data_IF_091006768041
#
_entry.id   IF_091006768041
#
_cell.length_a   1.000
_cell.length_b   1.000
_cell.length_c   1.000
_cell.angle_alpha   90.00
_cell.angle_beta   90.00
_cell.angle_gamma   90.00
#
_symmetry.space_group_name_H-M   'P 1'
#
loop_
_entity.id
_entity.type
_entity.pdbx_description
1 polymer ?
#
# COMPACT_ATOMS: atom_id res chain seq x y z
N UNK A 1 -11.92 -29.86 11.51
CA UNK A 1 -11.39 -28.61 10.68
C UNK A 1 -11.45 -28.96 8.73
N UNK A 2 -12.06 -28.21 8.22
CA UNK A 2 -12.32 -28.29 6.98
C UNK A 2 -11.10 -27.90 6.30
N UNK A 3 -10.46 -28.79 5.27
CA UNK A 3 -9.63 -28.11 4.68
C UNK A 3 -9.74 -28.39 2.76
N UNK A 4 -9.72 -27.30 2.52
CA UNK A 4 -10.25 -26.93 0.82
C UNK A 4 -8.52 -27.24 0.13
N UNK A 5 -9.12 -27.84 -1.15
CA UNK A 5 -7.61 -27.75 -2.11
C UNK A 5 -7.53 -26.25 -2.75
N UNK A 6 -6.66 -25.89 -2.61
CA UNK A 6 -6.41 -24.47 -3.74
C UNK A 6 -5.15 -24.75 -5.19
N UNK A 7 -5.37 -24.21 -5.90
CA UNK A 7 -4.58 -24.46 -7.04
C UNK A 7 -3.93 -23.24 -7.53
N UNK A 8 -2.72 -22.84 -7.20
CA UNK A 8 -1.88 -21.88 -7.75
C UNK A 8 -0.86 -21.53 -8.92
N UNK A 9 -1.01 -21.38 -9.57
CA UNK A 9 -0.10 -21.36 -10.95
C UNK A 9 1.31 -19.74 -10.49
N UNK A 10 2.16 -20.68 -10.50
CA UNK A 10 3.66 -20.32 -10.49
C UNK A 10 4.32 -19.95 -11.11
N UNK A 11 5.20 -19.44 -11.65
CA UNK A 11 6.37 -19.46 -13.06
C UNK A 11 7.24 -20.48 -12.26
N UNK A 12 8.01 -20.86 -13.31
CA UNK A 12 8.81 -22.50 -12.86
C UNK A 12 10.06 -21.66 -12.30
N UNK A 13 10.06 -20.46 -12.32
CA UNK A 13 11.42 -20.01 -11.57
C UNK A 13 11.55 -19.27 -10.55
N UNK A 14 10.24 -18.62 -10.74
CA UNK A 14 9.65 -18.22 -9.29
C UNK A 14 9.74 -19.30 -7.78
N UNK A 15 9.01 -20.78 -8.87
CA UNK A 15 8.56 -21.53 -7.67
C UNK A 15 10.23 -21.87 -7.51
N UNK A 16 10.91 -22.19 -8.02
CA UNK A 16 12.49 -22.70 -7.89
C UNK A 16 13.33 -21.90 -6.61
N UNK A 17 13.27 -20.91 -7.26
CA UNK A 17 13.56 -19.86 -5.90
C UNK A 17 13.19 -19.12 -4.68
N UNK A 18 11.88 -19.50 -5.11
CA UNK A 18 10.80 -19.47 -3.87
C UNK A 18 11.66 -20.79 -2.64
N UNK A 19 11.44 -22.16 -3.58
CA UNK A 19 11.45 -23.50 -2.62
C UNK A 19 12.87 -23.20 -2.02
N UNK A 20 13.99 -22.72 -3.11
CA UNK A 20 15.31 -22.60 -2.61
C UNK A 20 15.38 -21.97 -1.23
N UNK A 21 14.51 -20.67 -0.91
CA UNK A 21 14.56 -20.23 0.17
C UNK A 21 14.05 -20.44 1.50
N UNK A 22 13.18 -20.92 0.77
CA UNK A 22 12.18 -21.75 2.15
C UNK A 22 12.95 -22.68 2.52
N UNK A 23 13.36 -23.65 2.12
CA UNK A 23 14.56 -24.99 2.57
C UNK A 23 15.36 -24.13 3.59
N UNK A 24 16.07 -23.23 2.91
CA UNK A 24 16.92 -22.27 3.83
C UNK A 24 16.35 -21.47 5.03
N UNK A 25 14.91 -21.80 5.61
CA UNK A 25 14.64 -21.38 6.83
C UNK A 25 14.02 -22.62 7.26
N UNK A 26 13.77 -23.26 6.75
CA UNK A 26 13.07 -24.91 7.18
C UNK A 26 11.96 -24.79 7.38
N UNK A 27 10.97 -24.05 6.00
CA UNK A 27 9.74 -24.12 6.14
C UNK A 27 9.19 -24.12 4.65
N UNK A 28 8.08 -25.17 4.54
CA UNK A 28 7.80 -25.65 2.96
C UNK A 28 6.46 -24.60 2.50
N UNK A 29 6.22 -24.90 1.27
CA UNK A 29 5.74 -23.77 0.50
C UNK A 29 4.12 -23.77 1.19
N UNK A 30 3.83 -24.70 1.68
CA UNK A 30 2.09 -24.99 1.91
C UNK A 30 2.31 -23.83 3.73
N UNK A 31 3.13 -24.24 4.24
CA UNK A 31 3.47 -23.12 5.33
C UNK A 31 3.44 -21.96 5.28
N UNK A 32 4.52 -21.51 4.29
CA UNK A 32 4.51 -19.98 3.52
C UNK A 32 3.12 -19.64 3.76
N UNK A 33 2.30 -19.87 2.28
CA UNK A 33 1.13 -19.40 1.89
C UNK A 33 0.09 -19.26 2.58
N UNK A 34 0.04 -20.24 3.91
CA UNK A 34 -0.69 -20.46 5.26
C UNK A 34 -0.73 -19.14 5.96
N UNK A 35 0.45 -19.12 6.19
CA UNK A 35 1.38 -17.96 6.96
C UNK A 35 0.94 -16.44 6.56
N UNK A 36 1.35 -16.40 5.12
CA UNK A 36 0.73 -15.14 4.16
C UNK A 36 -0.84 -14.52 4.46
N UNK A 37 -1.79 -16.04 4.29
CA UNK A 37 -3.09 -16.07 4.75
C UNK A 37 -3.62 -15.40 5.77
N UNK A 38 -2.97 -16.13 6.72
CA UNK A 38 -2.90 -15.69 8.49
C UNK A 38 -2.97 -14.15 8.88
N UNK A 39 -2.22 -13.46 7.47
CA UNK A 39 -1.39 -12.43 8.00
C UNK A 39 -2.24 -11.32 8.03
N UNK A 40 -2.83 -11.84 6.35
CA UNK A 40 -4.12 -10.92 5.79
C UNK A 40 -5.14 -10.69 6.68
N UNK A 41 -5.49 -11.60 6.95
CA UNK A 41 -6.37 -12.35 7.52
C UNK A 41 -6.63 -11.09 9.35
N UNK A 42 -5.58 -11.08 9.44
CA UNK A 42 -5.88 -11.10 11.30
C UNK A 42 -5.30 -8.63 10.97
N UNK A 43 -4.53 -8.31 9.83
CA UNK A 43 -3.99 -7.18 9.96
C UNK A 43 -4.52 -6.35 9.00
N UNK A 44 -5.80 -7.34 8.33
CA UNK A 44 -6.59 -6.66 7.06
C UNK A 44 -5.76 -5.62 6.14
N UNK A 45 -4.37 -6.43 5.77
CA UNK A 45 -3.55 -5.51 4.69
C UNK A 45 -2.67 -6.70 4.09
N UNK A 46 -2.02 -6.13 3.26
CA UNK A 46 -1.63 -6.98 2.01
C UNK A 46 0.06 -7.90 2.86
N UNK A 47 0.17 -9.12 2.52
CA UNK A 47 0.96 -9.37 3.72
C UNK A 47 2.85 -9.45 2.46
N UNK A 48 2.90 -8.18 2.28
CA UNK A 48 3.74 -7.72 1.37
C UNK A 48 4.00 -5.92 1.79
N UNK A 49 5.53 -5.89 1.62
CA UNK A 49 5.34 -4.46 1.88
C UNK A 49 5.48 -4.12 0.45
N UNK A 50 4.19 -2.83 0.19
CA UNK A 50 4.15 -2.05 -1.56
C UNK A 50 5.62 -1.18 -1.21
N UNK A 51 6.38 -1.56 -1.60
CA UNK A 51 7.62 -0.52 -2.08
C UNK A 51 7.78 -0.01 -2.79
N UNK A 52 6.80 1.59 -2.81
CA UNK A 52 6.50 2.28 -3.79
C UNK A 52 7.63 3.44 -3.50
N UNK A 53 8.46 3.12 -3.53
CA UNK A 53 9.67 4.40 -3.42
C UNK A 53 9.68 5.15 -4.65
N UNK A 54 8.88 5.06 -5.35
CA UNK A 54 8.33 5.59 -6.36
C UNK A 54 6.85 6.06 -6.57
N UNK A 55 6.95 7.61 -6.00
CA UNK A 55 5.41 8.14 -6.23
C UNK A 55 4.39 8.07 -6.86
N UNK A 56 3.47 7.83 -7.02
CA UNK A 56 2.32 7.64 -8.20
C UNK A 56 2.57 8.72 -9.05
N UNK A 57 2.04 8.82 -9.92
CA UNK A 57 2.15 10.23 -10.90
C UNK A 57 1.31 11.39 -10.26
N UNK A 58 0.20 10.85 -9.67
CA UNK A 58 -0.88 11.75 -8.73
C UNK A 58 0.06 12.45 -7.69
N UNK A 59 0.38 11.63 -6.54
CA UNK A 59 1.37 12.34 -5.72
C UNK A 59 2.67 12.87 -6.09
N UNK A 60 3.04 12.48 -7.32
CA UNK A 60 4.56 13.50 -7.16
C UNK A 60 4.18 15.08 -8.06
N UNK A 61 2.87 15.50 -9.00
CA UNK A 61 2.21 16.21 -9.68
C UNK A 61 2.04 16.90 -8.34
N UNK A 62 1.07 16.75 -7.12
CA UNK A 62 1.25 17.25 -6.20
C UNK A 62 2.19 17.90 -5.08
N UNK A 63 3.11 16.90 -4.85
CA UNK A 63 4.23 17.38 -4.34
C UNK A 63 5.16 18.59 -5.34
N UNK A 64 4.96 18.65 -6.68
CA UNK A 64 5.58 19.22 -7.59
C UNK A 64 4.69 20.44 -7.13
N UNK A 65 3.29 20.71 -7.26
CA UNK A 65 2.55 21.87 -7.01
C UNK A 65 3.20 22.46 -6.13
N UNK A 66 3.25 21.34 -4.95
CA UNK A 66 3.20 22.46 -3.18
C UNK A 66 4.94 23.05 -3.34
N UNK A 67 5.56 22.46 -4.09
CA UNK A 67 6.79 22.97 -3.96
C UNK A 67 7.27 24.09 -4.44
N UNK A 68 6.14 24.01 -6.22
CA UNK A 68 6.05 25.63 -6.47
C UNK A 68 5.17 26.85 -6.12
N UNK A 69 4.49 26.47 -5.14
CA UNK A 69 3.66 27.31 -4.51
C UNK A 69 4.44 27.44 -3.32
N UNK A 70 4.88 26.94 -2.59
CA UNK A 70 6.20 27.82 -1.29
C UNK A 70 7.11 28.42 -2.01
N UNK A 71 7.49 28.25 -3.40
CA UNK A 71 8.78 28.76 -3.70
C UNK A 71 8.30 30.27 -4.44
N UNK A 72 6.97 30.35 -4.44
CA UNK A 72 6.31 31.50 -5.11
C UNK A 72 6.75 32.39 -6.67
N UNK A 73 6.12 30.68 -7.17
CA UNK A 73 6.31 30.54 -8.80
C UNK A 73 4.86 30.38 -9.06
N UNK A 74 3.92 30.23 -8.44
CA UNK A 74 2.82 30.36 -8.72
C UNK A 74 1.91 31.02 -7.22
N UNK A 75 0.90 31.41 -7.85
CA UNK A 75 -0.27 32.09 -6.90
C UNK A 75 -0.58 30.52 -5.67
N UNK A 76 -0.19 30.83 -4.06
CA UNK A 76 -0.98 29.72 -3.59
C UNK A 76 -2.55 30.10 -3.14
N UNK A 77 -3.29 29.66 -4.11
CA UNK A 77 -4.57 29.65 -3.78
C UNK A 77 -4.95 28.58 -2.36
N UNK A 78 -4.17 27.89 -2.01
CA UNK A 78 -4.92 27.01 -0.90
C UNK A 78 -5.43 27.97 0.27
N UNK A 79 -6.62 26.86 0.72
CA UNK A 79 -7.39 27.69 1.91
C UNK A 79 -6.81 27.42 3.08
N UNK A 80 -6.56 28.12 3.89
CA UNK A 80 -5.39 28.20 5.51
C UNK A 80 -6.72 28.27 6.53
N UNK A 81 -6.27 27.22 7.03
CA UNK A 81 -7.51 27.38 8.19
C UNK A 81 -6.97 27.34 9.69
N UNK A 82 -7.63 28.08 11.08
CA UNK A 82 -7.10 28.54 11.94
C UNK A 82 -7.20 27.21 13.04
N UNK A 83 -8.58 26.35 12.77
CA UNK A 83 -8.84 25.09 13.67
C UNK A 83 -9.32 24.29 12.94
N UNK A 84 -9.19 23.19 13.39
CA UNK A 84 -10.16 21.66 13.12
C UNK A 84 -10.78 21.44 12.36
N UNK A 85 -12.12 22.44 13.08
CA UNK A 85 -13.44 22.05 12.87
C UNK A 85 -13.64 22.77 11.62
N UNK A 86 -13.65 24.12 10.89
CA UNK A 86 -13.28 24.60 10.23
C UNK A 86 -12.48 24.29 9.06
N UNK A 87 -11.61 23.39 9.06
CA UNK A 87 -10.80 22.28 8.27
C UNK A 87 -11.52 21.63 7.72
N UNK A 88 -12.12 20.43 8.69
CA UNK A 88 -12.88 19.56 8.22
C UNK A 88 -14.39 19.87 7.81
N UNK A 89 -15.14 20.95 7.89
CA UNK A 89 -16.27 21.37 7.00
C UNK A 89 -15.89 22.04 5.68
N UNK A 90 -14.64 22.61 5.54
CA UNK A 90 -14.01 22.46 3.95
C UNK A 90 -14.00 21.47 3.21
N UNK A 91 -13.68 19.93 4.10
CA UNK A 91 -13.29 19.07 3.58
C UNK A 91 -14.91 18.40 2.94
N UNK A 92 -15.98 18.50 3.88
CA UNK A 92 -16.92 17.25 3.78
C UNK A 92 -18.16 18.31 3.76
N UNK A 93 -18.57 19.80 3.47
CA UNK A 93 -19.38 20.67 3.48
C UNK A 93 -19.75 20.76 2.08
N UNK A 94 -20.37 19.76 1.40
CA UNK A 94 -21.15 20.13 0.28
C UNK A 94 -22.40 18.40 0.16
N UNK A 95 -22.95 18.19 1.17
CA UNK A 95 -23.73 17.12 1.04
C UNK A 95 -24.98 17.17 1.95
N UNK A 96 -25.47 18.55 1.79
CA UNK A 96 -27.22 18.86 2.53
C UNK A 96 -27.63 19.88 0.69
#
# INVERSE_FOLDING_TARGET
MSTSITTIRLDENLKKDLQKNLDSIGITMNTYFVMAAKQLVMQKKIPFDIFTEIPNETTRKAMLLADAKEAGLIPDDSPSFDNVDDFMQSLYGDNV
#
